data_IF_324613591972
#
_entry.id   IF_324613591972
#
_cell.length_a   1.000
_cell.length_b   1.000
_cell.length_c   1.000
_cell.angle_alpha   90.00
_cell.angle_beta   90.00
_cell.angle_gamma   90.00
#
_symmetry.space_group_name_H-M   'P 1'
#
loop_
_entity.id
_entity.type
_entity.pdbx_description
1 polymer ?
#
# COMPACT_ATOMS: atom_id res chain seq x y z
N UNK A 1 -20.81 -1.18 -18.81
CA UNK A 1 -19.21 -0.20 -18.38
C UNK A 1 -18.17 -1.06 -17.93
N UNK A 2 -17.81 -2.09 -19.05
CA UNK A 2 -17.35 -3.37 -18.64
C UNK A 2 -15.76 -3.44 -18.89
N UNK A 3 -15.19 -2.31 -19.29
CA UNK A 3 -14.12 -2.58 -20.46
C UNK A 3 -12.84 -2.01 -19.51
N UNK A 4 -12.65 -1.53 -18.68
CA UNK A 4 -11.59 -1.02 -17.26
C UNK A 4 -11.73 -2.58 -16.20
N UNK A 5 -12.46 -3.26 -16.01
CA UNK A 5 -12.18 -4.22 -14.97
C UNK A 5 -11.14 -5.37 -15.43
N UNK A 6 -10.38 -5.55 -14.41
CA UNK A 6 -9.26 -6.67 -14.27
C UNK A 6 -9.66 -7.69 -13.67
N UNK A 7 -9.48 -9.14 -13.86
CA UNK A 7 -10.26 -10.10 -13.85
C UNK A 7 -9.08 -10.80 -12.75
N UNK A 8 -9.56 -11.52 -11.57
CA UNK A 8 -8.66 -12.44 -10.99
C UNK A 8 -6.94 -13.13 -12.14
N UNK A 9 -7.30 -13.94 -12.82
CA UNK A 9 -6.28 -14.15 -13.75
C UNK A 9 -5.46 -13.53 -14.17
N UNK A 10 -5.80 -12.18 -14.72
CA UNK A 10 -5.33 -10.92 -15.22
C UNK A 10 -4.55 -10.39 -14.27
N UNK A 11 -5.07 -10.19 -12.80
CA UNK A 11 -4.52 -9.64 -11.59
C UNK A 11 -3.34 -10.81 -11.89
N UNK A 12 -3.46 -12.10 -11.26
CA UNK A 12 -2.43 -13.37 -11.19
C UNK A 12 -1.39 -12.87 -11.50
N UNK A 13 -1.26 -12.94 -13.20
CA UNK A 13 -0.49 -12.63 -14.15
C UNK A 13 0.34 -11.24 -13.59
N UNK A 14 -0.70 -10.37 -13.81
CA UNK A 14 0.41 -8.94 -13.36
C UNK A 14 0.94 -9.58 -11.83
N UNK A 15 0.69 -9.55 -10.54
CA UNK A 15 0.98 -10.54 -9.46
C UNK A 15 2.48 -11.31 -9.75
N UNK A 16 2.67 -12.01 -10.43
CA UNK A 16 3.59 -12.80 -11.06
C UNK A 16 4.50 -12.12 -11.69
N UNK A 17 4.46 -11.39 -12.73
CA UNK A 17 5.69 -10.47 -13.46
C UNK A 17 6.12 -9.84 -12.73
N UNK A 18 5.48 -8.64 -11.80
CA UNK A 18 6.07 -7.54 -11.45
C UNK A 18 6.79 -8.24 -9.97
N UNK A 19 6.33 -9.91 -9.21
CA UNK A 19 7.31 -10.59 -8.27
C UNK A 19 8.95 -10.71 -9.32
N UNK A 20 8.61 -11.05 -10.28
CA UNK A 20 9.46 -11.71 -11.28
C UNK A 20 10.44 -10.69 -11.39
N UNK A 21 9.74 -9.70 -11.77
CA UNK A 21 10.68 -8.34 -11.85
C UNK A 21 11.46 -7.45 -10.41
N UNK A 22 10.67 -7.51 -9.71
CA UNK A 22 11.11 -6.79 -8.29
C UNK A 22 12.20 -7.95 -7.58
N UNK A 23 12.19 -8.99 -7.77
CA UNK A 23 13.25 -9.96 -7.19
C UNK A 23 14.68 -9.92 -8.44
N UNK A 24 14.39 -9.49 -9.59
CA UNK A 24 15.25 -9.15 -10.48
C UNK A 24 15.78 -7.82 -10.29
N UNK A 25 15.50 -7.04 -9.35
CA UNK A 25 15.78 -5.70 -9.10
C UNK A 25 17.17 -5.53 -8.13
N UNK A 26 16.82 -6.41 -6.54
CA UNK A 26 17.58 -6.41 -5.38
C UNK A 26 17.36 -5.25 -4.79
N UNK A 27 17.54 -4.77 -3.79
CA UNK A 27 17.91 -6.13 -2.62
C UNK A 27 16.51 -6.41 -1.29
N UNK A 28 15.88 -5.57 -1.25
CA UNK A 28 14.59 -5.83 -0.43
C UNK A 28 13.42 -7.18 -0.82
N UNK A 29 13.81 -7.22 -1.75
CA UNK A 29 13.12 -8.42 -2.41
C UNK A 29 13.83 -10.27 -2.28
N UNK A 30 15.12 -10.36 -1.44
CA UNK A 30 15.97 -11.10 -1.56
C UNK A 30 14.65 -12.45 -1.02
N UNK A 31 14.39 -12.67 -0.06
CA UNK A 31 13.63 -13.24 0.63
C UNK A 31 12.77 -13.82 -0.23
N UNK A 32 12.29 -13.18 -1.04
CA UNK A 32 10.90 -13.39 -2.10
C UNK A 32 11.61 -14.26 -3.25
N UNK A 33 12.94 -14.58 -3.54
CA UNK A 33 13.44 -15.47 -4.63
C UNK A 33 13.16 -16.72 -4.55
N UNK A 34 12.83 -17.37 -3.11
CA UNK A 34 11.96 -18.72 -3.04
C UNK A 34 10.60 -18.52 -2.55
N UNK A 35 9.94 -17.75 -3.04
CA UNK A 35 8.40 -17.46 -2.46
C UNK A 35 7.79 -17.92 -3.88
N UNK A 36 6.00 -18.22 -3.54
CA UNK A 36 5.21 -18.17 -4.66
C UNK A 36 3.76 -17.82 -4.08
N UNK A 37 3.41 -17.23 -5.17
CA UNK A 37 1.79 -16.64 -5.13
C UNK A 37 0.68 -17.53 -5.01
N UNK A 38 0.42 -17.38 -3.89
CA UNK A 38 -1.05 -17.92 -4.55
C UNK A 38 -2.04 -17.62 -5.27
N UNK A 39 -2.59 -18.25 -6.08
CA UNK A 39 -3.22 -18.26 -6.99
C UNK A 39 -4.58 -17.30 -6.95
N UNK A 40 -5.61 -17.67 -5.88
CA UNK A 40 -6.58 -17.17 -5.12
C UNK A 40 -6.17 -16.32 -4.66
N UNK A 41 -6.86 -14.82 -4.89
CA UNK A 41 -7.10 -13.74 -4.09
C UNK A 41 -7.91 -13.22 -3.04
N UNK A 42 -7.98 -12.72 -2.11
CA UNK A 42 -8.67 -12.02 -1.51
C UNK A 42 -9.43 -10.44 -2.12
N UNK A 43 -10.17 -10.64 -2.34
CA UNK A 43 -11.22 -9.54 -3.07
C UNK A 43 -11.28 -8.45 -2.10
N UNK A 44 -10.64 -7.54 -2.32
CA UNK A 44 -10.87 -6.25 -1.34
C UNK A 44 -11.76 -5.07 -2.19
N UNK A 45 -12.59 -4.20 -1.44
CA UNK A 45 -13.47 -3.66 -1.97
C UNK A 45 -13.41 -2.00 -1.42
N UNK A 46 -13.80 -1.23 -2.08
CA UNK A 46 -14.01 0.37 -1.78
C UNK A 46 -15.29 0.70 -0.64
N UNK A 47 -15.45 1.16 0.00
CA UNK A 47 -16.49 1.27 0.87
C UNK A 47 -17.67 1.89 0.23
N UNK A 48 -18.04 2.37 -1.20
CA UNK A 48 -19.20 2.22 -2.44
C UNK A 48 -19.10 0.99 -2.30
N UNK A 49 -18.59 -0.12 -2.48
CA UNK A 49 -18.90 -1.31 -2.67
C UNK A 49 -18.49 -2.10 -3.94
N UNK A 50 -17.51 -1.13 -4.82
CA UNK A 50 -16.74 -1.51 -5.49
C UNK A 50 -15.81 -2.67 -5.56
N UNK A 51 -15.40 -3.08 -6.12
CA UNK A 51 -14.24 -4.13 -6.15
C UNK A 51 -12.97 -3.16 -6.35
N UNK A 52 -12.23 -3.22 -5.44
CA UNK A 52 -10.85 -2.13 -5.47
C UNK A 52 -9.48 -2.97 -5.86
N UNK A 53 -9.39 -4.29 -4.61
CA UNK A 53 -7.88 -5.16 -5.18
C UNK A 53 -8.45 -6.35 -5.27
N UNK A 54 -7.43 -6.97 -6.36
CA UNK A 54 -6.81 -8.43 -5.35
C UNK A 54 -6.08 -8.66 -5.18
N UNK A 55 -5.94 -9.10 -4.10
CA UNK A 55 -4.54 -9.38 -2.81
C UNK A 55 -4.14 -10.41 -3.14
N UNK A 56 -3.04 -10.95 -3.49
CA UNK A 56 -2.65 -11.98 -3.20
C UNK A 56 -1.15 -12.00 -2.38
N UNK A 57 -1.20 -13.67 -1.56
CA UNK A 57 -0.49 -13.82 -0.55
C UNK A 57 1.14 -14.50 -1.03
N UNK A 58 1.99 -14.11 -0.75
CA UNK A 58 2.78 -13.98 -1.20
C UNK A 58 3.56 -15.45 -0.19
N UNK A 59 3.88 -16.92 -0.38
CA UNK A 59 4.66 -17.44 0.94
C UNK A 59 5.77 -17.93 0.59
N UNK A 60 6.52 -18.43 1.75
CA UNK A 60 7.71 -18.56 1.50
C UNK A 60 7.71 -20.13 2.83
N UNK A 61 7.83 -21.10 2.24
CA UNK A 61 7.99 -22.17 3.11
C UNK A 61 6.76 -22.05 4.11
N UNK A 62 5.28 -22.05 3.73
CA UNK A 62 3.99 -21.92 4.16
C UNK A 62 3.73 -20.47 5.47
N UNK A 63 4.84 -20.06 5.09
CA UNK A 63 4.70 -18.98 5.49
C UNK A 63 3.83 -16.72 5.02
N UNK A 64 3.15 -16.73 5.10
CA UNK A 64 2.98 -15.17 5.00
C UNK A 64 4.27 -14.99 5.19
N UNK A 65 5.25 -14.10 3.56
CA UNK A 65 6.18 -13.23 3.80
C UNK A 65 5.70 -11.94 3.30
N UNK A 66 4.41 -11.80 2.78
CA UNK A 66 4.35 -10.83 2.16
C UNK A 66 2.65 -10.58 1.13
N UNK A 67 2.10 -9.51 0.78
CA UNK A 67 1.33 -9.52 -0.10
C UNK A 67 1.56 -8.89 -1.45
N UNK A 68 1.17 -8.71 -2.25
CA UNK A 68 0.52 -7.65 -3.51
C UNK A 68 -0.42 -7.38 -4.02
N UNK A 69 -1.30 -6.36 -3.91
CA UNK A 69 -2.53 -5.89 -3.95
C UNK A 69 -2.64 -5.31 -5.41
N UNK A 70 -3.13 -5.93 -6.27
CA UNK A 70 -3.55 -5.68 -7.72
C UNK A 70 -4.72 -4.64 -7.94
N UNK A 71 -4.96 -3.64 -8.98
CA UNK A 71 -5.90 -2.79 -9.46
C UNK A 71 -7.08 -3.91 -9.90
N UNK A 72 -8.03 -3.75 -8.87
CA UNK A 72 -9.33 -4.88 -9.55
C UNK A 72 -10.14 -3.78 -10.96
N UNK A 73 -9.65 -2.38 -11.17
CA UNK A 73 -9.98 -1.31 -12.34
C UNK A 73 -8.52 -0.60 -13.14
N UNK A 74 -8.56 -0.77 -14.14
CA UNK A 74 -7.55 -0.37 -15.08
C UNK A 74 -7.28 1.09 -14.77
N UNK A 75 -8.18 1.89 -14.09
CA UNK A 75 -8.76 3.40 -13.78
C UNK A 75 -7.64 3.89 -12.35
N UNK A 76 -7.61 2.76 -11.85
CA UNK A 76 -6.45 3.09 -10.60
C UNK A 76 -5.09 3.22 -10.98
N UNK A 77 -4.88 3.32 -12.08
CA UNK A 77 -3.20 3.53 -12.23
C UNK A 77 -2.56 1.97 -12.50
N UNK A 78 -1.04 2.05 -12.28
CA UNK A 78 -0.93 1.21 -12.03
C UNK A 78 -1.36 -0.35 -11.72
N UNK A 79 -0.61 -1.48 -12.08
CA UNK A 79 -1.31 -2.75 -11.92
C UNK A 79 -1.08 -3.12 -10.55
N UNK A 80 -0.13 -2.69 -10.38
CA UNK A 80 0.32 -2.73 -8.55
C UNK A 80 -0.02 -2.18 -7.70
N UNK A 81 -0.80 -1.98 -6.91
CA UNK A 81 -0.95 -0.73 -5.99
C UNK A 81 -0.37 -0.58 -4.74
N UNK A 82 -0.28 -1.71 -4.50
CA UNK A 82 0.73 -1.78 -3.00
C UNK A 82 1.74 -3.24 -2.69
N UNK A 83 2.89 -3.18 -2.34
CA UNK A 83 3.24 -4.42 -1.67
C UNK A 83 3.10 -4.02 0.04
N UNK A 84 3.31 -5.30 0.30
CA UNK A 84 3.00 -5.40 1.77
C UNK A 84 4.15 -6.67 2.40
N UNK A 85 5.68 -6.34 3.63
CA UNK A 85 5.94 -7.10 3.50
C UNK A 85 5.98 -7.61 4.95
N UNK A 86 5.96 -8.96 5.77
CA UNK A 86 5.98 -9.66 6.94
C UNK A 86 4.45 -9.17 7.47
N UNK A 87 3.43 -9.01 6.56
CA UNK A 87 1.90 -8.39 6.73
C UNK A 87 1.12 -8.92 7.84
N UNK A 88 1.06 -8.13 9.43
CA UNK A 88 0.02 -8.37 10.18
C UNK A 88 -0.71 -9.83 9.68
N UNK A 89 -1.09 -10.74 10.15
CA UNK A 89 -2.07 -11.95 10.18
C UNK A 89 -3.52 -11.55 10.47
N UNK A 90 -5.02 -11.57 9.52
CA UNK A 90 -6.07 -11.43 9.98
C UNK A 90 -6.79 -12.58 9.60
N UNK A 91 -7.77 -12.77 10.04
CA UNK A 91 -8.72 -13.72 9.93
C UNK A 91 -10.02 -13.00 8.98
N UNK A 92 -10.31 -12.88 7.54
CA UNK A 92 -10.91 -12.58 7.34
C UNK A 92 -12.62 -12.82 7.40
N UNK A 93 -12.71 -14.42 7.84
CA UNK A 93 -14.23 -15.33 8.00
C UNK A 93 -14.41 -14.61 9.35
N UNK A 94 -13.48 -14.30 10.34
CA UNK A 94 -13.87 -13.75 11.63
C UNK A 94 -14.07 -12.58 11.28
N UNK A 95 -13.72 -11.30 10.55
CA UNK A 95 -14.10 -10.60 10.44
C UNK A 95 -15.69 -10.09 9.69
N UNK A 96 -15.81 -10.77 8.89
CA UNK A 96 -17.26 -10.87 8.21
C UNK A 96 -17.86 -12.04 9.37
N UNK A 97 -17.76 -12.75 9.84
CA UNK A 97 -18.53 -13.27 10.99
C UNK A 97 -19.17 -11.87 11.53
N UNK A 98 -17.87 -11.51 12.26
CA UNK A 98 -18.13 -10.36 13.63
C UNK A 98 -19.18 -8.98 12.97
N UNK A 99 -18.66 -8.61 11.67
CA UNK A 99 -20.06 -7.55 11.13
C UNK A 99 -21.00 -7.93 11.05
N UNK A 100 -21.69 -9.20 10.64
CA UNK A 100 -22.81 -9.70 10.33
C UNK A 100 -23.24 -9.62 11.99
N UNK A 101 -22.48 -10.09 13.28
CA UNK A 101 -23.15 -10.48 14.45
C UNK A 101 -23.66 -8.94 14.72
N UNK A 102 -23.26 -7.98 14.64
CA UNK A 102 -22.87 -6.84 15.03
C UNK A 102 -23.93 -5.93 14.38
N UNK A 103 -23.98 -6.07 12.91
CA UNK A 103 -25.61 -5.91 12.06
C UNK A 103 -26.54 -6.31 12.30
N UNK A 104 -26.77 -7.83 12.51
CA UNK A 104 -27.68 -8.29 13.28
C UNK A 104 -28.58 -7.83 14.67
N UNK A 105 -27.56 -6.93 15.57
CA UNK A 105 -27.91 -6.43 16.49
C UNK A 105 -28.55 -4.95 16.31
N UNK A 106 -27.78 -4.17 15.75
CA UNK A 106 -27.68 -3.00 15.49
C UNK A 106 -29.45 -2.91 14.57
N UNK A 107 -29.57 -3.96 13.68
CA UNK A 107 -30.60 -3.33 12.83
C UNK A 107 -31.51 -4.77 12.95
N UNK A 108 -32.00 -5.21 13.57
CA UNK A 108 -32.72 -6.42 14.15
C UNK A 108 -33.62 -6.73 12.82
N UNK A 109 -34.07 -5.64 12.52
CA UNK A 109 -35.15 -5.91 11.22
C UNK A 109 -35.17 -5.55 9.78
N UNK A 110 -34.16 -5.55 9.70
CA UNK A 110 -33.18 -4.98 7.90
C UNK A 110 -32.96 -6.30 7.30
N UNK A 111 -32.67 -6.48 6.45
CA UNK A 111 -32.12 -7.69 5.40
C UNK A 111 -30.66 -7.39 5.18
N UNK A 112 -29.76 -8.07 5.35
CA UNK A 112 -28.00 -8.30 5.04
C UNK A 112 -28.02 -7.98 3.43
N UNK A 113 -28.28 -7.41 2.68
CA UNK A 113 -27.48 -7.01 1.45
C UNK A 113 -26.44 -7.63 0.66
N UNK A 114 -25.01 -7.43 1.63
CA UNK A 114 -23.94 -7.72 1.52
C UNK A 114 -23.10 -7.90 2.46
N UNK A 115 -21.95 -8.97 2.54
CA UNK A 115 -20.79 -8.56 3.91
C UNK A 115 -19.72 -8.55 2.48
N UNK A 116 -18.54 -7.88 3.03
CA UNK A 116 -16.97 -7.44 1.79
C UNK A 116 -16.04 -7.33 3.08
N UNK A 117 -15.26 -7.88 2.43
CA UNK A 117 -13.90 -7.35 2.90
C UNK A 117 -13.64 -5.95 2.33
N UNK A 118 -13.09 -4.91 2.76
CA UNK A 118 -13.36 -3.28 2.28
C UNK A 118 -12.08 -3.09 2.86
N UNK A 119 -11.17 -2.35 2.52
CA UNK A 119 -10.41 -0.75 2.77
C UNK A 119 -10.92 0.02 3.03
N UNK A 120 -10.74 0.51 4.47
CA UNK A 120 -12.33 1.25 4.64
C UNK A 120 -11.43 2.61 4.75
N UNK A 121 -9.90 2.92 5.14
CA UNK A 121 -9.52 3.53 5.21
C UNK A 121 -8.18 3.55 5.45
N UNK A 122 -7.61 4.02 3.61
CA UNK A 122 -6.63 3.35 3.41
C UNK A 122 -4.75 3.37 3.93
N UNK A 123 -4.35 2.57 4.56
CA UNK A 123 -4.11 1.06 4.35
C UNK A 123 -5.19 0.39 5.44
N UNK A 124 -5.74 0.63 5.78
CA UNK A 124 -6.87 -0.45 7.01
C UNK A 124 -8.08 -1.11 6.26
N UNK A 125 -7.57 -2.10 6.32
CA UNK A 125 -9.02 -3.49 6.15
C UNK A 125 -9.62 -3.88 7.29
N UNK A 126 -11.25 -4.19 6.63
CA UNK A 126 -12.19 -4.55 7.31
C UNK A 126 -13.66 -5.38 6.85
N UNK A 127 -14.36 -5.82 7.48
CA UNK A 127 -15.14 -6.07 6.90
C UNK A 127 -16.78 -5.15 6.98
N UNK A 128 -17.39 -5.16 6.09
CA UNK A 128 -18.46 -4.08 5.72
C UNK A 128 -19.41 -5.32 5.57
N UNK A 129 -20.62 -4.71 6.36
CA UNK A 129 -21.72 -5.43 6.27
C UNK A 129 -23.00 -4.69 5.77
N UNK A 130 -23.69 -4.63 4.87
CA UNK A 130 -24.80 -3.56 4.28
C UNK A 130 -25.85 -4.57 4.78
N UNK A 131 -26.85 -3.53 5.35
CA UNK A 131 -28.22 -3.67 5.39
C UNK A 131 -29.05 -2.77 5.40
N UNK A 132 -30.34 -3.58 4.81
CA UNK A 132 -31.10 -2.25 4.26
C UNK A 132 -32.44 -2.74 4.90
N UNK A 133 -32.72 -1.40 5.64
CA UNK A 133 -34.27 -1.08 6.77
C UNK A 133 -35.02 -2.13 5.83
N UNK A 134 -36.27 -2.48 6.27
CA UNK A 134 -37.44 -2.90 5.46
C UNK A 134 -38.83 -2.31 5.62
N UNK A 135 -38.95 -1.18 6.50
CA UNK A 135 -39.66 0.02 6.27
C UNK A 135 -39.20 0.87 5.96
N UNK A 136 -38.10 1.32 5.92
CA UNK A 136 -38.17 2.96 5.54
C UNK A 136 -36.99 2.20 3.99
N UNK A 137 -36.35 1.45 3.71
CA UNK A 137 -35.66 1.28 2.98
C UNK A 137 -34.50 1.57 2.64
N UNK A 138 -33.84 2.80 3.85
CA UNK A 138 -32.30 3.15 4.23
C UNK A 138 -31.27 2.06 4.32
N UNK A 139 -30.00 2.23 3.89
CA UNK A 139 -29.03 1.19 3.70
C UNK A 139 -28.34 1.50 5.02
N UNK A 140 -28.07 0.71 6.00
CA UNK A 140 -26.91 0.91 6.95
C UNK A 140 -26.09 0.01 6.79
N UNK A 141 -24.66 1.10 7.08
CA UNK A 141 -23.70 0.02 6.91
C UNK A 141 -23.08 0.12 8.24
N UNK A 142 -22.53 -1.52 8.31
CA UNK A 142 -21.45 -1.91 9.69
C UNK A 142 -20.12 -2.09 9.31
N UNK A 143 -19.30 -1.89 10.04
CA UNK A 143 -17.88 -1.93 9.69
C UNK A 143 -17.20 -2.58 10.70
N UNK A 144 -16.09 -3.26 10.80
CA UNK A 144 -15.76 -3.95 12.04
C UNK A 144 -13.81 -4.21 11.25
N UNK A 145 -13.07 -3.71 12.02
CA UNK A 145 -11.48 -3.75 11.71
C UNK A 145 -11.40 -5.15 11.85
N UNK A 146 -10.67 -5.48 10.76
CA UNK A 146 -10.07 -6.64 10.29
C UNK A 146 -8.80 -7.73 11.43
N UNK A 147 -8.15 -6.12 12.14
CA UNK A 147 -7.24 -6.91 13.40
C UNK A 147 -7.38 -7.10 14.73
N UNK A 148 -8.49 -5.93 14.75
CA UNK A 148 -8.63 -5.72 16.69
C UNK A 148 -10.39 -6.45 16.37
N UNK A 149 -10.80 -6.89 15.26
CA UNK A 149 -12.49 -7.33 15.47
C UNK A 149 -13.07 -5.90 15.68
N UNK A 150 -12.69 -4.77 16.38
CA UNK A 150 -13.85 -3.70 17.05
C UNK A 150 -14.40 -2.90 15.63
N UNK A 151 -15.15 -2.17 16.58
CA UNK A 151 -16.26 -1.32 15.67
C UNK A 151 -15.60 -0.38 15.25
N UNK A 152 -15.99 0.23 13.72
CA UNK A 152 -15.60 1.49 12.81
C UNK A 152 -16.79 2.08 13.06
N UNK A 153 -16.49 3.61 13.10
CA UNK A 153 -18.02 4.35 13.09
C UNK A 153 -17.83 4.55 11.66
N UNK A 154 -19.16 4.43 11.15
CA UNK A 154 -19.26 4.77 9.72
C UNK A 154 -19.46 6.36 9.23
N UNK A 155 -18.44 7.06 9.64
CA UNK A 155 -18.17 8.62 9.44
C UNK A 155 -17.41 8.41 8.33
N UNK A 156 -17.41 9.55 7.74
CA UNK A 156 -16.64 9.77 6.77
C UNK A 156 -15.36 10.55 7.23
N UNK A 157 -13.88 10.47 6.68
CA UNK A 157 -12.53 10.89 7.19
C UNK A 157 -12.81 12.47 6.38
N UNK A 158 -12.78 13.33 7.40
CA UNK A 158 -12.33 14.75 7.19
C UNK A 158 -10.68 14.93 7.04
N UNK A 159 -10.28 16.45 6.85
CA UNK A 159 -8.72 17.02 7.26
C UNK A 159 -8.27 16.56 7.90
N UNK A 160 -9.27 16.71 9.21
CA UNK A 160 -8.03 16.47 10.60
C UNK A 160 -8.48 15.29 11.56
N UNK A 161 -9.16 14.44 10.90
CA UNK A 161 -10.25 13.17 11.54
C UNK A 161 -10.25 12.06 10.48
N UNK A 162 -9.79 11.14 10.82
CA UNK A 162 -9.72 9.55 10.37
C UNK A 162 -10.94 9.21 10.19
N UNK A 163 -11.89 8.29 9.23
CA UNK A 163 -13.18 8.03 8.86
C UNK A 163 -12.59 7.24 7.54
N UNK A 164 -14.13 6.75 7.19
CA UNK A 164 -14.48 5.73 5.95
C UNK A 164 -13.72 6.77 4.81
N UNK A 165 -12.83 6.21 4.26
CA UNK A 165 -12.61 6.61 2.85
C UNK A 165 -12.43 5.79 1.65
N UNK A 166 -13.04 6.75 0.54
CA UNK A 166 -12.96 6.47 -0.75
C UNK A 166 -11.69 6.23 -1.79
N UNK A 167 -11.06 5.47 -1.88
CA UNK A 167 -10.56 5.72 -2.67
C UNK A 167 -10.36 5.75 -4.33
N UNK A 168 -11.53 5.39 -4.71
CA UNK A 168 -12.29 6.08 -6.08
C UNK A 168 -12.35 7.52 -6.14
N UNK A 169 -13.05 7.83 -5.00
CA UNK A 169 -13.59 9.22 -5.15
C UNK A 169 -11.85 10.64 -4.96
N UNK A 170 -10.48 9.44 -4.59
CA UNK A 170 -9.35 10.05 -4.26
C UNK A 170 -8.82 10.67 -5.47
N UNK A 171 -8.55 9.00 -5.78
CA UNK A 171 -7.42 8.93 -7.10
C UNK A 171 -8.23 9.17 -8.65
N UNK A 172 -9.66 9.26 -8.63
CA UNK A 172 -10.46 9.44 -9.67
C UNK A 172 -10.34 11.25 -10.34
N UNK A 173 -10.17 12.05 -9.10
CA UNK A 173 -10.04 13.01 -9.32
C UNK A 173 -8.90 14.03 -9.42
N UNK A 174 -8.12 12.86 -9.65
CA UNK A 174 -6.54 13.18 -9.99
C UNK A 174 -6.23 12.61 -11.90
N UNK A 175 -6.99 12.79 -12.30
CA UNK A 175 -7.24 12.25 -14.31
C UNK A 175 -7.16 10.85 -14.50
N UNK A 176 -8.11 10.15 -15.17
CA UNK A 176 -8.68 9.06 -15.49
C UNK A 176 -7.48 8.63 -16.65
N UNK A 177 -7.10 9.23 -17.50
CA UNK A 177 -6.56 9.47 -18.60
C UNK A 177 -4.55 9.44 -18.32
N UNK A 178 -4.43 9.75 -16.99
CA UNK A 178 -2.62 9.25 -16.55
C UNK A 178 -2.77 8.42 -16.08
N UNK A 179 -3.80 7.69 -15.21
CA UNK A 179 -4.01 6.65 -14.61
C UNK A 179 -3.82 5.08 -15.38
N UNK A 180 -4.70 5.39 -16.95
CA UNK A 180 -4.68 4.32 -17.46
C UNK A 180 -3.99 4.30 -18.74
N UNK A 181 -2.45 5.50 -19.04
CA UNK A 181 -1.08 5.29 -19.29
C UNK A 181 -0.29 4.47 -18.38
N UNK A 182 -0.46 4.45 -16.97
CA UNK A 182 0.40 3.85 -15.90
C UNK A 182 -0.26 2.43 -15.94
N UNK A 183 -1.51 2.16 -16.05
CA UNK A 183 -1.64 0.62 -16.10
C UNK A 183 -0.99 -0.17 -17.85
N UNK A 184 -1.04 0.72 -18.34
CA UNK A 184 -0.25 0.47 -20.15
C UNK A 184 0.90 0.06 -19.83
N UNK A 185 1.59 0.94 -19.00
CA UNK A 185 3.01 0.85 -18.32
C UNK A 185 3.10 -0.75 -18.21
N UNK A 186 2.07 -0.72 -16.91
CA UNK A 186 2.44 -1.90 -16.17
C UNK A 186 1.73 -3.14 -17.34
N UNK A 187 1.17 -2.91 -18.18
CA UNK A 187 0.80 -4.11 -19.01
C UNK A 187 1.69 -4.56 -20.09
N UNK A 188 2.86 -3.67 -20.36
CA UNK A 188 3.70 -3.67 -21.65
C UNK A 188 4.72 -4.48 -20.36
N UNK A 189 5.00 -4.48 -19.46
CA UNK A 189 6.22 -4.85 -18.64
C UNK A 189 5.83 -6.24 -18.38
N UNK A 190 4.05 -6.68 -17.97
CA UNK A 190 3.98 -7.79 -18.13
C UNK A 190 3.68 -8.41 -18.83
N UNK A 191 3.41 -7.88 -20.41
CA UNK A 191 3.36 -8.56 -21.36
C UNK A 191 4.84 -9.01 -22.02
N UNK A 192 6.32 -8.05 -21.56
CA UNK A 192 7.80 -8.74 -22.27
C UNK A 192 7.74 -9.56 -21.02
N UNK A 193 7.58 -9.33 -19.86
CA UNK A 193 8.08 -10.53 -19.12
C UNK A 193 7.34 -11.92 -19.42
N UNK A 194 6.19 -11.81 -19.83
CA UNK A 194 5.09 -13.35 -20.26
C UNK A 194 5.72 -13.81 -21.52
N UNK A 195 6.32 -13.33 -22.60
CA UNK A 195 7.04 -13.09 -23.72
C UNK A 195 8.56 -14.01 -23.64
N UNK A 196 9.41 -13.26 -22.49
CA UNK A 196 10.39 -14.10 -21.60
C UNK A 196 10.74 -15.45 -21.34
N UNK A 197 9.11 -15.34 -20.42
CA UNK A 197 9.17 -16.80 -19.58
C UNK A 197 8.14 -17.68 -21.08
N UNK A 198 7.76 -16.98 -21.71
CA UNK A 198 6.88 -18.19 -22.72
C UNK A 198 8.64 -18.63 -23.45
N UNK A 199 9.51 -18.34 -24.10
CA UNK A 199 10.61 -18.30 -24.76
C UNK A 199 11.12 -19.23 -23.82
N UNK A 200 11.31 -19.11 -23.10
CA UNK A 200 12.04 -20.28 -21.81
C UNK A 200 11.53 -21.39 -21.48
N UNK A 201 9.95 -22.15 -21.81
CA UNK A 201 8.89 -22.77 -22.01
C UNK A 201 8.50 -22.21 -20.47
N UNK A 202 7.99 -21.19 -19.72
CA UNK A 202 7.55 -20.98 -18.16
C UNK A 202 6.49 -20.43 -18.39
N UNK A 203 5.34 -21.08 -17.82
CA UNK A 203 3.86 -20.23 -17.86
C UNK A 203 3.87 -19.10 -16.49
N UNK A 204 3.76 -18.27 -17.01
CA UNK A 204 3.38 -17.30 -15.70
C UNK A 204 2.11 -17.03 -15.19
N UNK A 205 0.67 -17.58 -16.07
CA UNK A 205 -0.62 -17.88 -15.34
C UNK A 205 -0.53 -18.66 -14.33
N UNK A 206 0.34 -19.39 -13.87
CA UNK A 206 0.50 -20.81 -12.54
C UNK A 206 1.72 -19.94 -11.59
N UNK A 207 1.37 -20.58 -10.40
CA UNK A 207 1.93 -20.23 -9.68
C UNK A 207 3.80 -20.63 -9.98
N UNK A 208 4.49 -19.60 -9.64
CA UNK A 208 5.97 -19.71 -10.31
C UNK A 208 6.87 -20.21 -9.20
N UNK A 209 7.92 -20.82 -9.13
CA UNK A 209 8.50 -21.76 -8.46
C UNK A 209 10.12 -21.17 -8.00
N UNK A 210 11.00 -21.20 -7.18
CA UNK A 210 12.30 -20.94 -6.94
C UNK A 210 13.15 -21.22 -8.19
N UNK A 211 13.14 -22.23 -8.82
CA UNK A 211 13.45 -22.59 -10.36
C UNK A 211 13.26 -22.14 -11.12
N UNK A 212 12.07 -21.67 -11.32
CA UNK A 212 11.34 -20.73 -12.53
C UNK A 212 11.90 -19.38 -12.74
N UNK A 213 11.62 -19.06 -11.28
CA UNK A 213 12.09 -17.54 -10.81
C UNK A 213 13.85 -17.42 -11.41
N UNK A 214 14.77 -18.09 -10.90
CA UNK A 214 15.95 -18.43 -11.31
C UNK A 214 16.14 -18.33 -12.86
N UNK A 215 15.33 -19.26 -13.19
CA UNK A 215 15.57 -19.00 -15.18
C UNK A 215 14.84 -18.27 -15.78
N UNK A 216 14.40 -17.20 -14.78
CA UNK A 216 13.81 -16.30 -15.78
C UNK A 216 14.90 -14.64 -15.67
N UNK A 217 15.39 -14.55 -14.25
CA UNK A 217 16.24 -13.62 -13.57
C UNK A 217 17.50 -13.94 -14.62
N UNK A 218 17.84 -12.88 -15.73
CA UNK A 218 18.86 -12.73 -16.84
C UNK A 218 19.34 -11.77 -16.80
N UNK A 219 20.58 -11.19 -17.62
CA UNK A 219 20.51 -10.24 -18.23
C UNK A 219 19.33 -9.16 -18.66
N UNK A 220 18.87 -9.24 -19.49
CA UNK A 220 17.55 -8.95 -19.82
C UNK A 220 16.22 -8.36 -19.01
N UNK A 221 15.73 -9.11 -18.06
CA UNK A 221 15.19 -8.71 -17.22
C UNK A 221 15.58 -8.02 -16.05
N UNK A 222 16.83 -7.96 -15.57
CA UNK A 222 17.92 -6.98 -14.82
C UNK A 222 18.28 -5.82 -15.40
N UNK A 223 18.00 -5.46 -17.04
CA UNK A 223 18.26 -4.05 -17.90
C UNK A 223 17.20 -3.12 -17.61
N UNK A 224 16.01 -3.79 -17.15
CA UNK A 224 14.58 -3.32 -17.31
C UNK A 224 14.65 -2.62 -16.09
N UNK A 225 14.78 -2.82 -14.92
CA UNK A 225 14.63 -2.29 -13.52
C UNK A 225 15.57 -1.36 -12.84
N UNK A 226 15.23 0.00 -12.44
CA UNK A 226 16.56 0.87 -12.26
C UNK A 226 15.84 0.51 -10.31
N UNK A 227 16.36 0.34 -9.28
CA UNK A 227 15.79 0.35 -7.87
C UNK A 227 17.00 1.17 -7.05
N UNK A 228 16.76 1.87 -6.48
CA UNK A 228 17.22 2.18 -5.08
C UNK A 228 16.81 2.51 -4.18
N UNK A 229 17.05 1.65 -2.73
CA UNK A 229 16.97 1.98 -1.62
C UNK A 229 17.95 2.29 -0.75
N UNK A 230 17.90 3.04 0.54
CA UNK A 230 18.35 3.76 1.44
C UNK A 230 18.18 3.15 2.42
N UNK A 231 19.74 3.02 3.44
CA UNK A 231 19.59 1.96 4.55
C UNK A 231 18.74 2.67 5.63
N UNK A 232 17.77 3.59 5.50
CA UNK A 232 16.86 4.19 6.73
C UNK A 232 16.44 3.13 7.63
N UNK A 233 16.74 3.24 9.41
CA UNK A 233 16.84 1.92 10.27
C UNK A 233 15.21 2.19 10.44
N UNK A 234 14.03 0.69 10.70
CA UNK A 234 12.94 0.75 10.81
C UNK A 234 12.89 1.16 12.46
N UNK A 235 11.96 2.00 12.89
CA UNK A 235 11.27 2.53 13.98
C UNK A 235 9.62 2.18 14.10
N UNK A 236 9.12 1.29 14.60
CA UNK A 236 7.92 1.45 15.00
C UNK A 236 7.49 2.81 15.68
N UNK A 237 6.13 3.38 16.03
CA UNK A 237 5.56 4.26 16.49
C UNK A 237 5.27 3.79 18.08
N UNK A 238 5.92 4.47 18.76
CA UNK A 238 6.05 4.67 20.61
C UNK A 238 4.55 4.59 21.61
N UNK A 239 3.79 5.39 20.81
CA UNK A 239 2.63 6.27 20.98
C UNK A 239 1.74 6.01 19.79
N UNK A 240 0.07 6.07 20.15
CA UNK A 240 -0.87 6.26 18.97
C UNK A 240 -0.70 7.14 17.97
N UNK A 241 -0.36 8.58 18.26
CA UNK A 241 -0.47 9.83 17.64
C UNK A 241 1.50 10.14 16.87
N UNK A 242 2.34 9.49 17.20
CA UNK A 242 3.68 9.52 16.79
C UNK A 242 3.99 9.15 15.74
N UNK A 243 3.23 9.06 14.35
CA UNK A 243 3.21 8.29 12.95
C UNK A 243 4.51 9.49 13.07
N UNK A 244 4.30 10.89 12.92
CA UNK A 244 5.44 11.77 12.57
C UNK A 244 6.77 11.73 13.33
N UNK A 245 6.85 11.70 14.54
CA UNK A 245 7.71 11.63 15.05
C UNK A 245 8.50 10.11 15.34
N UNK A 246 7.82 8.88 15.03
CA UNK A 246 8.28 7.74 14.53
C UNK A 246 9.25 7.82 13.03
N UNK A 247 8.66 8.17 12.29
CA UNK A 247 9.41 9.22 10.73
C UNK A 247 10.51 9.62 11.21
N UNK A 248 10.27 11.06 11.43
CA UNK A 248 11.37 12.07 12.51
C UNK A 248 12.73 11.54 12.84
N UNK A 249 12.43 10.01 13.48
CA UNK A 249 13.56 9.27 14.29
C UNK A 249 14.15 8.58 13.42
N UNK A 250 13.25 7.82 12.18
CA UNK A 250 14.18 6.78 11.23
C UNK A 250 14.87 8.08 10.32
N UNK A 251 14.52 8.83 9.86
CA UNK A 251 15.36 9.69 9.18
C UNK A 251 16.40 10.34 10.16
N UNK A 252 16.10 10.55 11.31
CA UNK A 252 17.33 11.26 12.13
C UNK A 252 18.58 10.09 12.50
N UNK A 253 18.25 9.12 11.98
CA UNK A 253 19.22 7.89 12.53
C UNK A 253 19.59 7.19 11.69
N UNK A 254 19.27 7.93 10.25
CA UNK A 254 20.07 7.53 8.90
C UNK A 254 21.00 8.68 8.79
N UNK A 255 20.86 9.98 9.20
CA UNK A 255 21.31 10.71 9.51
C UNK A 255 22.30 11.15 10.20
N UNK A 256 22.76 9.35 11.33
CA UNK A 256 23.75 9.69 12.61
C UNK A 256 23.22 10.40 13.76
N UNK A 257 22.30 11.18 14.25
CA UNK A 257 21.10 11.95 14.87
C UNK A 257 20.72 10.83 16.05
N UNK A 258 21.08 11.16 17.02
CA UNK A 258 20.19 9.99 17.79
C UNK A 258 18.78 11.09 18.39
N UNK A 259 17.50 10.98 18.43
CA UNK A 259 16.60 11.72 18.84
C UNK A 259 15.80 10.55 19.23
N UNK A 260 15.26 10.97 20.34
CA UNK A 260 13.54 9.94 20.74
C UNK A 260 12.51 10.42 20.26
N UNK A 261 11.68 9.60 19.85
CA UNK A 261 10.11 9.65 19.31
C UNK A 261 9.81 11.36 20.13
N UNK A 262 9.71 11.25 21.33
CA UNK A 262 9.37 12.18 22.61
C UNK A 262 9.68 13.46 22.53
N UNK A 263 10.89 13.60 21.96
CA UNK A 263 11.96 15.23 21.66
C UNK A 263 11.52 15.32 20.46
N UNK A 264 11.35 14.30 19.03
CA UNK A 264 10.73 14.50 18.09
C UNK A 264 9.47 15.52 17.56
N UNK A 265 8.54 14.64 18.84
CA UNK A 265 7.17 14.98 18.87
C UNK A 265 6.64 16.24 19.81
N UNK A 266 7.54 16.85 20.39
CA UNK A 266 7.56 18.29 21.01
C UNK A 266 8.26 18.75 20.52
N UNK A 267 9.26 18.77 19.41
CA UNK A 267 9.97 19.86 18.36
C UNK A 267 9.05 19.92 17.17
N UNK A 268 7.73 18.73 17.12
CA UNK A 268 6.56 18.91 15.85
C UNK A 268 4.95 19.55 16.62
N UNK A 269 5.21 20.04 18.01
CA UNK A 269 4.49 20.65 18.48
C UNK A 269 2.91 19.78 18.98
N UNK A 270 3.59 19.21 18.88
CA UNK A 270 2.54 17.55 19.44
C UNK A 270 1.34 17.39 18.69
N UNK A 271 1.92 17.62 17.21
CA UNK A 271 0.62 16.92 16.08
C UNK A 271 1.48 16.77 14.70
N UNK A 272 2.70 17.17 14.73
CA UNK A 272 3.17 16.97 13.33
C UNK A 272 2.59 16.95 11.87
N UNK A 273 2.22 18.17 12.06
CA UNK A 273 1.55 19.20 10.70
C UNK A 273 2.55 19.70 9.79
N UNK A 274 2.48 19.73 8.45
CA UNK A 274 3.30 20.02 7.67
C UNK A 274 4.34 21.07 8.02
N UNK A 275 4.03 22.10 8.79
CA UNK A 275 5.06 23.29 9.17
C UNK A 275 6.02 22.89 10.67
N UNK A 276 5.43 22.04 11.04
CA UNK A 276 6.15 21.57 12.37
C UNK A 276 7.40 20.38 12.15
N UNK A 277 7.17 19.57 11.17
CA UNK A 277 7.42 18.45 10.39
C UNK A 277 8.82 19.44 10.16
N UNK A 278 8.51 20.66 8.80
CA UNK A 278 9.20 21.06 8.47
C UNK A 278 10.41 21.95 9.15
N UNK A 279 10.07 22.27 10.46
CA UNK A 279 10.46 22.80 11.63
C UNK A 279 11.59 22.39 12.17
N UNK A 280 10.91 20.86 12.84
CA UNK A 280 12.42 19.65 13.10
C UNK A 280 13.15 19.54 12.33
N UNK A 281 12.77 19.22 10.74
CA UNK A 281 14.03 19.10 9.84
C UNK A 281 14.91 19.73 9.51
N UNK A 282 14.67 21.13 9.34
CA UNK A 282 15.13 22.52 9.05
C UNK A 282 15.95 22.76 10.29
N UNK A 283 15.31 22.58 11.21
CA UNK A 283 16.29 23.70 12.54
C UNK A 283 17.39 22.72 12.86
N UNK A 284 18.79 23.17 13.49
CA UNK A 284 19.85 23.24 13.33
C UNK A 284 19.70 22.12 14.52
N UNK A 285 21.49 20.97 14.13
CA UNK A 285 21.29 19.99 15.03
C UNK A 285 21.62 20.58 16.78
N UNK A 286 22.55 21.46 16.68
CA UNK A 286 22.07 22.21 17.96
C UNK A 286 21.25 22.37 18.82
N UNK A 287 19.99 23.38 18.00
CA UNK A 287 18.91 23.35 18.36
C UNK A 287 18.18 22.29 18.61
N UNK A 288 18.54 21.29 18.53
CA UNK A 288 17.42 19.86 18.43
C UNK A 288 17.04 19.64 17.33
N UNK A 289 17.12 20.12 15.97
CA UNK A 289 16.88 19.88 14.77
C UNK A 289 17.52 18.95 13.45
N UNK A 290 17.12 18.50 12.83
CA UNK A 290 18.19 17.93 11.90
C UNK A 290 18.97 18.59 11.31
N UNK A 291 18.77 19.66 11.01
CA UNK A 291 19.69 21.29 9.94
C UNK A 291 19.77 20.24 8.78
N UNK A 292 18.38 20.26 7.99
CA UNK A 292 18.36 20.25 6.61
C UNK A 292 17.59 21.11 5.79
N UNK A 293 18.21 22.11 6.43
CA UNK A 293 17.58 23.81 5.64
C UNK A 293 17.36 22.97 4.28
N UNK A 294 17.25 22.59 3.33
CA UNK A 294 16.61 22.33 1.83
C UNK A 294 15.67 21.39 1.82
N UNK A 295 15.03 21.38 3.16
CA UNK A 295 13.67 20.55 3.49
C UNK A 295 12.53 21.42 2.61
N UNK A 296 11.52 20.78 1.94
CA UNK A 296 10.37 21.65 1.65
C UNK A 296 8.70 20.84 1.51
N UNK A 297 7.94 20.83 1.43
CA UNK A 297 6.90 21.04 1.16
C UNK A 297 6.41 20.66 -0.36
N UNK A 298 6.64 19.72 -1.10
CA UNK A 298 5.96 19.47 -2.63
C UNK A 298 4.98 19.43 -3.02
N UNK A 299 3.92 19.19 -2.09
CA UNK A 299 2.31 18.55 -1.96
C UNK A 299 2.18 17.49 -2.72
N UNK A 300 1.91 17.21 -4.14
CA UNK A 300 2.26 15.94 -4.83
C UNK A 300 3.38 15.93 -5.71
N UNK A 301 4.06 15.12 -4.92
CA UNK A 301 5.25 15.24 -5.88
C UNK A 301 5.33 13.83 -7.10
N UNK A 302 5.72 13.96 -8.14
CA UNK A 302 5.58 12.91 -9.25
C UNK A 302 6.69 12.26 -8.81
N UNK A 303 6.49 10.65 -9.55
CA UNK A 303 7.47 9.29 -9.13
C UNK A 303 8.44 10.14 -9.57
N UNK A 304 9.35 11.02 -10.44
CA UNK A 304 10.48 11.05 -11.10
C UNK A 304 11.17 12.37 -10.39
N UNK A 305 10.38 13.05 -9.75
CA UNK A 305 11.07 14.05 -8.24
C UNK A 305 11.15 13.19 -7.02
N UNK A 306 10.42 12.24 -6.63
CA UNK A 306 11.00 11.50 -5.34
C UNK A 306 12.32 10.45 -5.85
N UNK A 307 12.07 9.66 -7.04
CA UNK A 307 13.55 9.28 -6.97
C UNK A 307 14.43 10.09 -7.67
N UNK A 308 14.39 11.58 -7.87
CA UNK A 308 15.61 12.27 -7.93
C UNK A 308 16.36 12.28 -6.50
N UNK A 309 15.22 12.34 -5.56
CA UNK A 309 15.57 12.53 -4.29
C UNK A 309 16.01 11.14 -3.65
N UNK A 310 15.38 10.46 -3.62
CA UNK A 310 15.99 9.43 -3.36
C UNK A 310 17.49 9.09 -4.14
N UNK A 311 18.43 9.21 -5.22
CA UNK A 311 19.06 9.17 -6.26
C UNK A 311 20.09 10.37 -5.05
N UNK A 312 19.98 11.12 -4.60
CA UNK A 312 20.36 12.23 -4.33
C UNK A 312 20.70 11.55 -2.27
N UNK A 313 20.33 10.47 -1.92
CA UNK A 313 20.24 9.86 -0.91
C UNK A 313 19.82 11.00 0.51
N UNK A 314 18.22 11.77 0.09
CA UNK A 314 17.75 12.01 0.69
C UNK A 314 15.83 11.10 0.58
N UNK A 315 16.09 10.87 2.00
CA UNK A 315 14.48 9.76 2.11
C UNK A 315 13.61 10.94 2.29
N UNK A 316 12.35 10.78 1.87
CA UNK A 316 11.35 11.59 1.67
C UNK A 316 10.18 11.14 2.78
N UNK A 317 9.45 11.95 3.62
CA UNK A 317 8.09 11.50 3.76
C UNK A 317 6.73 11.60 3.34
N UNK A 318 6.06 10.82 3.52
CA UNK A 318 4.56 11.16 3.00
C UNK A 318 3.93 11.45 4.17
N UNK A 319 3.06 12.79 3.69
CA UNK A 319 1.81 13.30 4.71
C UNK A 319 0.46 13.05 4.09
N UNK A 320 -0.51 12.16 5.25
CA UNK A 320 -1.88 12.23 4.55
C UNK A 320 -2.91 12.81 5.77
N UNK A 321 -3.48 13.47 5.60
CA UNK A 321 -4.44 13.25 7.01
C UNK A 321 -4.34 12.73 8.09
N UNK A 322 -3.83 12.41 9.18
CA UNK A 322 -3.86 11.42 10.13
C UNK A 322 -2.37 10.66 10.37
N UNK A 323 -1.95 10.47 9.21
CA UNK A 323 -0.78 9.69 8.73
C UNK A 323 1.05 10.24 8.30
N UNK A 324 1.50 9.84 8.48
CA UNK A 324 3.01 9.87 8.44
C UNK A 324 4.25 9.02 7.83
N UNK A 325 4.56 8.69 6.83
CA UNK A 325 5.27 7.01 6.46
C UNK A 325 6.62 8.11 6.00
N UNK A 326 7.90 7.29 5.82
CA UNK A 326 8.84 7.34 5.74
C UNK A 326 8.92 6.38 4.18
N UNK A 327 9.34 7.41 2.85
CA UNK A 327 9.66 6.89 2.03
C UNK A 327 11.22 6.57 1.83
N UNK A 328 11.61 5.35 1.67
CA UNK A 328 13.59 5.00 1.80
C UNK A 328 13.86 4.68 0.18
N UNK A 329 13.06 4.84 -0.41
CA UNK A 329 13.63 3.99 -1.84
C UNK A 329 12.25 3.55 -2.76
N UNK A 330 13.07 3.59 -3.94
CA UNK A 330 12.08 3.04 -5.10
C UNK A 330 12.54 1.78 -5.75
N UNK A 331 11.55 1.15 -6.46
CA UNK A 331 12.22 -0.05 -8.00
C UNK A 331 11.07 0.62 -8.94
N UNK A 332 11.82 0.97 -10.46
CA UNK A 332 11.19 1.48 -11.48
C UNK A 332 11.18 0.48 -12.06
N UNK A 333 10.06 -0.28 -12.82
CA UNK A 333 10.63 -1.26 -13.72
C UNK A 333 9.10 -0.67 -14.86
N UNK A 334 9.51 0.29 -14.98
CA UNK A 334 9.00 0.95 -16.38
C UNK A 334 7.17 1.47 -15.72
N UNK A 335 7.01 1.07 -14.40
CA UNK A 335 5.82 1.87 -13.50
C UNK A 335 6.97 1.90 -12.11
N UNK A 336 6.64 3.16 -11.92
CA UNK A 336 7.29 3.51 -10.46
C UNK A 336 6.68 3.09 -9.06
N UNK A 337 7.65 2.14 -8.66
CA UNK A 337 6.94 2.16 -7.14
C UNK A 337 8.15 2.77 -6.06
N UNK A 338 7.56 3.20 -4.92
CA UNK A 338 7.64 4.12 -3.86
C UNK A 338 7.55 3.06 -2.45
N UNK A 339 9.35 2.51 -1.77
CA UNK A 339 8.97 1.76 -0.68
C UNK A 339 8.74 2.83 0.09
N UNK A 340 7.78 2.80 1.02
CA UNK A 340 7.39 3.52 2.18
C UNK A 340 7.28 2.65 3.67
N UNK A 341 7.88 2.93 4.43
CA UNK A 341 7.85 2.57 5.78
C UNK A 341 7.06 3.25 7.28
N UNK A 342 6.40 1.91 7.68
CA UNK A 342 5.08 2.60 8.44
C UNK A 342 5.74 3.13 10.18
#
# INVERSE_FOLDING_TARGET
MIKNKVTADEAFKHANAHMISFIAADADFEEWKEASIDSKPLELYDPTGQKLYHQFSVYKDNNIIGRIYIGADKQLGASVQLISFYPKPFDATEAMKKSIEIAKNECPDGSIESTKMVVYDYPAIGAMTVVKDKTTGYEHRIFVDAYTLDIVEDEPATETESGIWSIYEHRLKNGTEENLKDWQKSDQLTKYIEQEATDKGIDINVPITKDKIQKLIDDSVIKLVTSKTLNVPLYGQEASDYCAAASGKMIAKYYNVDHTQTHIYEMMDEGGVIDDQIYYYVTSIFEGGLGKTGTFDDGTPIFSQLKSKINNYRPVVSLIPGHVRVCRGYSDTGVGFILFED
#
